data_IF_719236511640
#
_entry.id   IF_719236511640
#
_cell.length_a   1.000
_cell.length_b   1.000
_cell.length_c   1.000
_cell.angle_alpha   90.00
_cell.angle_beta   90.00
_cell.angle_gamma   90.00
#
_symmetry.space_group_name_H-M   'P 1'
#
loop_
_entity.id
_entity.type
_entity.pdbx_description
1 polymer ?
#
# COMPACT_ATOMS: atom_id res chain seq x y z
N UNK A 1 1.54 9.96 6.33
CA UNK A 1 0.74 9.83 6.80
C UNK A 1 0.49 8.47 6.55
N UNK A 2 -0.57 8.11 7.62
CA UNK A 2 -1.02 6.60 8.30
C UNK A 2 -2.36 6.09 7.67
N UNK A 3 -2.61 5.14 6.88
CA UNK A 3 -4.07 4.95 6.62
C UNK A 3 -4.84 4.33 7.54
N UNK A 4 -6.03 3.93 7.62
CA UNK A 4 -6.38 2.76 8.79
C UNK A 4 -5.77 1.48 8.08
N UNK A 5 -5.82 0.53 9.67
CA UNK A 5 -5.50 -0.60 9.39
C UNK A 5 -6.12 -1.90 8.24
N UNK A 6 -5.69 -2.86 7.75
CA UNK A 6 -6.83 -3.40 6.66
C UNK A 6 -6.61 -4.67 6.67
N UNK A 7 -6.64 -5.67 5.73
CA UNK A 7 -6.41 -6.59 5.63
C UNK A 7 -6.98 -7.33 4.00
N UNK A 8 -5.94 -7.88 3.38
CA UNK A 8 -6.23 -8.01 1.93
C UNK A 8 -6.36 -9.60 1.80
N UNK A 9 -7.61 -10.23 1.88
CA UNK A 9 -7.99 -11.49 1.51
C UNK A 9 -7.36 -12.21 0.55
N UNK A 10 -7.12 -11.63 -0.36
CA UNK A 10 -7.11 -11.91 -1.90
C UNK A 10 -5.01 -11.48 -2.00
N UNK A 11 -4.65 -10.81 -1.42
CA UNK A 11 -3.38 -9.77 -1.97
C UNK A 11 -3.37 -8.54 -2.38
N UNK A 12 -2.70 -8.30 -2.59
CA UNK A 12 -2.91 -6.59 -3.25
C UNK A 12 -1.52 -6.42 -4.02
N UNK A 13 -1.59 -5.63 -5.19
CA UNK A 13 -0.37 -5.24 -6.08
C UNK A 13 -0.38 -4.02 -6.07
N UNK A 14 0.90 -3.12 -5.74
CA UNK A 14 1.14 -1.67 -5.60
C UNK A 14 1.54 -1.34 -6.51
N UNK A 15 1.97 -0.02 -7.30
CA UNK A 15 2.64 0.53 -8.21
C UNK A 15 2.90 2.28 -7.32
N UNK A 16 4.26 1.89 -6.78
CA UNK A 16 4.74 3.19 -5.57
C UNK A 16 5.39 3.97 -7.09
N UNK A 17 4.73 5.33 -6.43
CA UNK A 17 5.14 6.57 -7.83
C UNK A 17 5.40 7.52 -6.94
N UNK A 18 6.18 8.13 -5.96
CA UNK A 18 6.89 9.21 -5.13
C UNK A 18 6.88 10.26 -6.47
N UNK A 19 6.75 11.38 -5.28
CA UNK A 19 6.17 12.65 -6.25
C UNK A 19 7.40 13.62 -5.01
N UNK A 20 8.27 13.30 -4.23
CA UNK A 20 9.15 13.42 -3.52
C UNK A 20 10.23 12.12 -3.80
N UNK A 21 11.12 12.59 -3.80
CA UNK A 21 12.27 11.81 -4.18
C UNK A 21 12.68 11.07 -3.19
N UNK A 22 12.58 10.65 -1.80
CA UNK A 22 12.74 10.17 -0.85
C UNK A 22 11.73 9.58 -0.49
N UNK A 23 10.21 9.72 -0.83
CA UNK A 23 8.98 9.31 -0.18
C UNK A 23 9.14 7.94 -0.68
N UNK A 24 8.37 7.66 0.45
CA UNK A 24 8.04 5.42 0.26
C UNK A 24 7.19 5.30 0.73
N UNK A 25 6.69 4.07 0.56
CA UNK A 25 5.24 3.63 0.86
C UNK A 25 5.59 2.54 1.32
N UNK A 26 5.08 2.04 3.04
CA UNK A 26 5.31 0.83 3.81
C UNK A 26 6.86 1.09 4.34
N UNK A 27 7.94 1.78 4.11
CA UNK A 27 9.32 1.78 3.99
C UNK A 27 9.64 1.03 2.53
N UNK A 28 9.05 1.25 1.48
CA UNK A 28 9.61 0.84 0.17
C UNK A 28 9.58 2.06 -1.12
N UNK A 29 10.37 2.35 -1.62
CA UNK A 29 10.94 3.07 -2.70
C UNK A 29 9.80 3.11 -3.69
N UNK A 30 9.96 3.91 -4.66
CA UNK A 30 9.30 3.48 -6.37
C UNK A 30 9.45 2.21 -6.96
N UNK A 31 8.41 2.00 -7.62
CA UNK A 31 8.37 0.47 -8.27
C UNK A 31 6.88 -0.61 -7.99
N UNK A 32 6.63 -1.69 -7.91
CA UNK A 32 5.77 -2.71 -7.65
C UNK A 32 6.13 -2.84 -6.20
N UNK A 33 5.08 -3.10 -5.69
CA UNK A 33 4.98 -4.21 -4.30
C UNK A 33 3.75 -5.21 -4.67
N UNK A 34 4.48 -5.95 -3.91
CA UNK A 34 3.53 -7.37 -4.01
C UNK A 34 2.28 -7.95 -2.06
N UNK A 35 1.69 -7.83 -2.12
CA UNK A 35 0.96 -8.05 -0.51
C UNK A 35 0.47 -9.42 -0.98
N UNK A 36 0.74 -10.78 -0.02
CA UNK A 36 0.24 -12.07 -0.54
C UNK A 36 -1.21 -11.94 0.58
N UNK A 37 -1.64 -13.28 -0.02
CA UNK A 37 -3.17 -13.20 0.09
C UNK A 37 -3.35 -13.44 2.06
N UNK A 38 -3.98 -12.68 2.46
CA UNK A 38 -4.33 -12.71 3.99
C UNK A 38 -3.24 -11.54 4.66
N UNK A 39 -2.12 -10.83 3.93
CA UNK A 39 -1.75 -10.02 4.72
C UNK A 39 -2.60 -8.28 5.21
N UNK A 40 -1.89 -7.79 5.77
CA UNK A 40 -2.97 -6.94 6.98
C UNK A 40 -1.51 -5.83 6.90
N UNK A 41 -1.77 -4.89 7.17
CA UNK A 41 -1.01 -3.52 7.48
C UNK A 41 -1.69 -2.42 7.15
N UNK A 42 -0.77 -0.96 8.16
CA UNK A 42 -1.54 0.06 7.78
C UNK A 42 -0.99 1.32 6.85
N UNK A 43 -1.60 1.37 5.66
CA UNK A 43 -0.53 2.17 4.88
C UNK A 43 0.06 3.32 5.17
N UNK A 44 0.95 3.27 4.85
CA UNK A 44 2.05 4.47 5.52
C UNK A 44 2.71 5.31 4.71
N UNK A 45 2.84 6.12 4.21
CA UNK A 45 3.10 7.58 3.32
C UNK A 45 4.32 8.15 4.13
N UNK A 46 5.81 8.05 3.99
CA UNK A 46 6.50 9.02 4.95
C UNK A 46 7.96 9.46 4.09
N UNK A 47 8.42 10.00 4.54
CA UNK A 47 9.64 10.80 3.67
C UNK A 47 8.84 12.14 2.65
N UNK A 48 7.73 12.34 2.56
CA UNK A 48 7.53 12.83 1.75
C UNK A 48 5.93 12.26 0.71
N UNK A 49 5.55 12.84 -0.37
CA UNK A 49 4.18 12.48 -0.66
C UNK A 49 4.76 11.54 -2.11
N UNK A 50 3.46 10.58 -2.03
CA UNK A 50 3.91 9.40 -3.39
C UNK A 50 2.48 9.56 -3.89
N UNK A 51 2.10 8.91 -5.20
CA UNK A 51 0.67 8.03 -5.14
C UNK A 51 1.00 6.94 -5.47
N UNK A 52 -0.15 5.78 -5.23
CA UNK A 52 0.22 4.27 -5.13
C UNK A 52 -1.32 4.33 -5.98
N UNK A 53 -0.82 3.34 -6.72
CA UNK A 53 -1.72 2.65 -7.76
C UNK A 53 -1.91 1.66 -6.91
N UNK A 54 -3.33 1.03 -6.39
CA UNK A 54 -3.11 -0.46 -5.83
C UNK A 54 -4.59 -1.38 -6.78
N UNK A 55 -3.92 -2.50 -7.04
CA UNK A 55 -4.77 -3.61 -7.84
C UNK A 55 -5.26 -4.46 -6.13
N UNK A 56 -6.66 -4.46 -6.49
CA UNK A 56 -7.26 -5.83 -5.45
C UNK A 56 -8.22 -6.65 -6.08
N UNK A 57 -7.44 -7.98 -5.89
CA UNK A 57 -8.05 -8.54 -6.54
C UNK A 57 -9.31 -8.94 -6.02
N UNK A 58 -10.59 -9.07 -7.04
CA UNK A 58 -11.82 -9.09 -6.49
C UNK A 58 -12.23 -7.69 -6.32
N UNK A 59 -11.71 -6.72 -5.56
CA UNK A 59 -12.06 -5.34 -4.93
C UNK A 59 -12.27 -6.19 -3.48
N UNK A 60 -11.31 -7.24 -2.79
CA UNK A 60 -11.20 -7.56 -1.51
C UNK A 60 -10.29 -6.88 -0.90
N UNK A 61 -11.06 -6.22 0.22
CA UNK A 61 -10.18 -5.62 1.48
C UNK A 61 -11.20 -5.55 2.59
N UNK A 62 -10.50 -5.88 3.51
CA UNK A 62 -10.85 -5.89 5.23
C UNK A 62 -10.85 -5.12 5.91
N UNK A 63 -11.48 -3.95 6.53
CA UNK A 63 -10.88 -2.60 6.98
C UNK A 63 -11.08 -3.14 8.75
N UNK A 64 -10.15 -2.82 9.91
CA UNK A 64 -10.01 -2.87 11.04
C UNK A 64 -10.59 -2.04 11.59
N UNK A 65 -11.85 -2.89 13.06
CA UNK A 65 -12.49 -1.59 13.62
C UNK A 65 -11.49 -1.34 15.03
#
# INVERSE_FOLDING_TARGET
LVGPHHRHPNGEIDLIMPLSPTAKFDQNPAGWLVYGPGSAHSPTVSDGAALVLYLLPQGAIEFSR
#
